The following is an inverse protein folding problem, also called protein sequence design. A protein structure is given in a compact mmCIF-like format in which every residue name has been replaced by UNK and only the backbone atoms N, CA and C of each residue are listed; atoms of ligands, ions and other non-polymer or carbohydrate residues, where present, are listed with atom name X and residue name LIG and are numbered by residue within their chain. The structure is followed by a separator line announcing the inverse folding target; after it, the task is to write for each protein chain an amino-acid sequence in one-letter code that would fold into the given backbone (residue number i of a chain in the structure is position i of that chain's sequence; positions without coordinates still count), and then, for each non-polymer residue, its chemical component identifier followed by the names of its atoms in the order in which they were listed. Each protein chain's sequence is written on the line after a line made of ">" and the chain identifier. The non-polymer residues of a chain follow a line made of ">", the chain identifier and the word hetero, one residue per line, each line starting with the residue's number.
data_IF_706704305960
#
_entry.id   IF_706704305960
#
_cell.length_a   1.000
_cell.length_b   1.000
_cell.length_c   1.000
_cell.angle_alpha   90.00
_cell.angle_beta   90.00
_cell.angle_gamma   90.00
#
_symmetry.space_group_name_H-M   'P 1'
#
loop_
_entity.id
_entity.type
_entity.pdbx_description
1 polymer ?
#
# COMPACT_ATOMS: atom_id res chain seq x y z
N UNK A 1 51.04 -45.10 -1.89
CA UNK A 1 50.05 -45.28 -1.29
C UNK A 1 49.75 -43.42 -1.01
N UNK A 2 48.97 -42.79 -1.23
CA UNK A 2 47.50 -42.75 -1.91
C UNK A 2 46.66 -41.65 -2.08
N UNK A 3 45.93 -41.50 -2.83
CA UNK A 3 44.52 -40.98 -3.08
C UNK A 3 44.87 -39.62 -3.92
N UNK A 4 45.28 -39.27 -4.44
CA UNK A 4 44.23 -38.00 -5.37
C UNK A 4 42.93 -37.92 -5.18
N UNK A 5 41.43 -37.26 -4.51
CA UNK A 5 40.11 -37.27 -4.93
C UNK A 5 40.09 -35.98 -6.23
N UNK A 6 39.70 -36.51 -7.16
CA UNK A 6 39.19 -35.59 -8.62
C UNK A 6 38.06 -35.00 -8.07
N UNK A 7 37.55 -34.01 -8.02
CA UNK A 7 36.31 -33.21 -7.95
C UNK A 7 35.98 -32.69 -8.93
N UNK A 8 34.85 -33.38 -9.64
CA UNK A 8 34.04 -33.27 -10.49
C UNK A 8 33.14 -31.53 -10.73
N UNK A 9 33.70 -30.73 -12.06
CA UNK A 9 33.02 -29.73 -11.52
C UNK A 9 31.83 -29.74 -12.28
N UNK A 10 30.61 -29.44 -11.24
CA UNK A 10 29.07 -29.58 -11.75
C UNK A 10 28.91 -27.83 -12.71
N UNK A 11 28.79 -27.72 -13.88
CA UNK A 11 28.60 -27.24 -14.51
C UNK A 11 27.43 -26.37 -13.87
N UNK A 12 27.20 -25.42 -13.72
CA UNK A 12 25.87 -24.61 -13.08
C UNK A 12 25.66 -24.56 -14.37
N UNK A 13 24.15 -24.62 -14.65
CA UNK A 13 23.48 -24.36 -15.65
C UNK A 13 23.00 -22.52 -15.34
N UNK A 14 23.23 -21.75 -15.65
CA UNK A 14 22.34 -20.20 -15.84
C UNK A 14 21.08 -20.71 -16.18
N UNK A 15 20.02 -20.95 -15.98
CA UNK A 15 18.41 -20.29 -16.08
C UNK A 15 18.39 -19.12 -16.03
N UNK A 16 18.22 -18.63 -17.33
CA UNK A 16 18.10 -17.29 -17.32
C UNK A 16 16.56 -17.82 -17.67
N UNK A 17 15.93 -17.57 -16.56
CA UNK A 17 14.50 -17.66 -16.18
C UNK A 17 14.26 -16.45 -17.29
N UNK A 18 13.39 -16.19 -18.73
CA UNK A 18 12.37 -15.24 -19.24
C UNK A 18 11.93 -14.83 -18.45
N UNK A 19 11.95 -13.57 -17.77
CA UNK A 19 11.14 -12.76 -17.13
C UNK A 19 9.74 -13.06 -17.69
N UNK A 20 9.68 -12.29 -18.80
CA UNK A 20 8.76 -12.22 -19.70
C UNK A 20 7.92 -12.84 -19.66
N UNK A 21 8.44 -14.49 -20.12
CA UNK A 21 7.44 -14.89 -20.06
C UNK A 21 6.32 -15.92 -19.39
N UNK A 22 7.27 -15.59 -18.01
CA UNK A 22 6.39 -16.14 -16.43
C UNK A 22 5.60 -15.17 -16.40
N UNK A 23 5.55 -13.93 -16.79
CA UNK A 23 4.48 -13.51 -16.73
C UNK A 23 3.40 -13.24 -17.90
N UNK A 24 3.25 -13.55 -18.65
CA UNK A 24 2.63 -14.34 -19.98
C UNK A 24 1.75 -15.38 -19.59
N UNK A 25 2.58 -16.27 -19.00
CA UNK A 25 1.73 -17.50 -18.48
C UNK A 25 0.95 -16.91 -17.18
N UNK A 26 1.25 -16.60 -16.49
CA UNK A 26 0.57 -15.90 -15.32
C UNK A 26 -0.53 -15.20 -16.33
N UNK A 27 -0.66 -14.62 -16.72
CA UNK A 27 -1.62 -13.44 -17.30
C UNK A 27 -2.86 -14.55 -17.78
N UNK A 28 -1.76 -15.42 -18.64
CA UNK A 28 -2.81 -16.51 -19.54
C UNK A 28 -3.85 -17.08 -18.34
N UNK A 29 -3.00 -17.98 -17.46
CA UNK A 29 -3.56 -18.73 -16.46
C UNK A 29 -5.25 -17.79 -15.73
N UNK A 30 -4.94 -16.54 -15.64
CA UNK A 30 -5.59 -15.43 -14.87
C UNK A 30 -6.76 -15.29 -15.99
N UNK A 31 -7.02 -15.23 -17.32
CA UNK A 31 -7.74 -15.10 -18.36
C UNK A 31 -8.60 -16.24 -18.43
N UNK A 32 -8.13 -17.66 -18.40
CA UNK A 32 -8.89 -18.48 -18.29
C UNK A 32 -9.82 -19.03 -16.83
N UNK A 33 -9.05 -18.81 -15.69
CA UNK A 33 -10.04 -18.99 -14.14
C UNK A 33 -11.13 -17.99 -14.57
N UNK A 34 -10.43 -16.53 -15.17
CA UNK A 34 -12.05 -15.42 -15.68
C UNK A 34 -13.31 -16.21 -16.33
N UNK A 35 -12.42 -16.94 -17.54
CA UNK A 35 -13.56 -16.84 -18.64
C UNK A 35 -14.42 -18.54 -17.70
N UNK A 36 -13.77 -19.05 -16.77
CA UNK A 36 -14.22 -20.51 -16.30
C UNK A 36 -15.23 -20.16 -15.13
N UNK A 37 -14.66 -19.05 -14.56
CA UNK A 37 -16.37 -17.80 -13.62
C UNK A 37 -17.44 -18.15 -14.63
N UNK A 38 -17.18 -17.20 -15.56
CA UNK A 38 -18.16 -16.51 -16.35
C UNK A 38 -19.08 -17.71 -17.30
N UNK A 39 -18.47 -18.67 -17.24
CA UNK A 39 -19.36 -19.83 -17.63
C UNK A 39 -20.09 -20.66 -16.36
N UNK A 40 -19.80 -20.42 -15.21
CA UNK A 40 -20.57 -21.17 -13.84
C UNK A 40 -20.82 -19.65 -13.33
N UNK A 41 -21.59 -18.80 -13.72
CA UNK A 41 -22.51 -17.77 -13.50
C UNK A 41 -23.92 -18.46 -13.21
N UNK A 42 -24.18 -19.76 -12.30
CA UNK A 42 -25.72 -19.38 -11.77
C UNK A 42 -26.27 -18.04 -11.82
N UNK A 43 -27.36 -18.26 -12.83
CA UNK A 43 -28.13 -17.14 -12.89
C UNK A 43 -29.23 -16.41 -11.46
N UNK A 44 -28.19 -15.46 -10.66
CA UNK A 44 -28.35 -14.81 -9.91
C UNK A 44 -29.76 -14.03 -10.04
N UNK A 45 -31.09 -14.77 -9.59
CA UNK A 45 -31.88 -13.84 -9.22
C UNK A 45 -32.02 -12.45 -9.14
N UNK A 46 -33.14 -11.94 -10.17
CA UNK A 46 -33.31 -10.40 -9.93
C UNK A 46 -33.29 -10.05 -8.70
N UNK A 47 -33.79 -10.75 -7.59
CA UNK A 47 -34.13 -10.72 -5.90
C UNK A 47 -32.62 -10.21 -5.65
N UNK A 48 -31.44 -10.75 -6.39
CA UNK A 48 -30.31 -10.92 -5.39
C UNK A 48 -29.62 -9.51 -6.16
N UNK A 49 -29.64 -9.24 -6.74
CA UNK A 49 -29.06 -7.89 -7.78
C UNK A 49 -30.01 -6.54 -7.07
N UNK A 50 -30.82 -6.52 -7.09
CA UNK A 50 -31.41 -5.22 -5.80
C UNK A 50 -30.82 -4.99 -4.33
N UNK A 51 -30.64 -6.19 -3.64
CA UNK A 51 -30.34 -6.35 -2.88
C UNK A 51 -28.61 -5.69 -2.69
N UNK A 52 -27.78 -6.16 -3.72
CA UNK A 52 -26.23 -5.56 -4.29
C UNK A 52 -26.53 -4.17 -4.08
N UNK A 53 -27.18 -3.94 -5.09
CA UNK A 53 -27.53 -1.87 -5.81
C UNK A 53 -27.54 -1.29 -4.36
N UNK A 54 -28.46 -1.74 -3.84
CA UNK A 54 -28.75 -1.31 -2.53
C UNK A 54 -27.49 -0.99 -1.49
N UNK A 55 -27.07 -2.54 -0.84
CA UNK A 55 -25.69 -2.35 -0.37
C UNK A 55 -24.64 -1.52 -1.07
N UNK A 56 -24.66 -1.56 -1.96
CA UNK A 56 -23.56 -0.23 -2.94
C UNK A 56 -24.05 1.25 -2.28
N UNK A 57 -25.33 1.72 -2.97
CA UNK A 57 -25.40 2.60 -2.95
C UNK A 57 -25.60 2.92 -1.22
N UNK A 58 -25.83 2.16 -0.26
CA UNK A 58 -25.60 2.52 1.10
C UNK A 58 -24.48 2.94 1.68
N UNK A 59 -23.38 2.14 0.83
CA UNK A 59 -22.00 2.46 1.35
C UNK A 59 -21.44 3.94 0.70
N UNK A 60 -21.68 3.83 -0.35
CA UNK A 60 -21.36 5.04 -1.00
C UNK A 60 -22.21 6.24 -0.08
N UNK A 61 -23.35 6.21 0.88
CA UNK A 61 -23.85 7.42 1.36
C UNK A 61 -23.27 7.15 2.47
N UNK A 62 -22.92 6.02 3.32
CA UNK A 62 -21.55 5.89 4.31
C UNK A 62 -20.59 6.83 4.30
N UNK A 63 -19.88 6.66 2.79
CA UNK A 63 -18.85 7.02 2.57
C UNK A 63 -18.74 8.56 2.60
N UNK A 64 -19.62 9.52 1.81
CA UNK A 64 -20.37 10.73 1.59
C UNK A 64 -20.40 11.02 2.78
N UNK A 65 -20.94 10.71 3.69
CA UNK A 65 -21.33 11.11 5.15
C UNK A 65 -20.27 11.17 6.04
N UNK A 66 -18.99 10.27 6.44
CA UNK A 66 -18.06 10.64 6.95
C UNK A 66 -17.48 11.96 6.13
N UNK A 67 -17.84 12.88 6.74
CA UNK A 67 -17.11 14.25 6.01
C UNK A 67 -15.50 14.24 6.41
N UNK A 68 -14.94 13.61 5.56
CA UNK A 68 -13.07 13.39 5.30
C UNK A 68 -12.86 14.74 4.38
N UNK A 69 -12.27 15.61 5.52
CA UNK A 69 -12.25 17.28 4.76
C UNK A 69 -11.13 17.18 3.86
N UNK A 70 -10.26 16.17 3.71
CA UNK A 70 -9.43 15.85 2.58
C UNK A 70 -9.96 15.77 1.14
N UNK A 71 -10.72 15.04 1.43
CA UNK A 71 -11.72 14.50 -0.14
C UNK A 71 -12.33 15.59 -0.73
N UNK A 72 -12.55 16.75 0.16
CA UNK A 72 -13.08 18.16 -0.02
C UNK A 72 -12.34 19.10 -0.69
N UNK A 73 -11.44 18.84 -0.18
CA UNK A 73 -10.35 19.90 -0.79
C UNK A 73 -9.96 19.92 -2.26
N UNK A 74 -9.81 21.01 -3.04
CA UNK A 74 -10.28 21.13 -4.61
C UNK A 74 -9.01 20.99 -5.37
N UNK A 75 -7.68 20.31 -4.60
CA UNK A 75 -6.62 19.93 -4.46
C UNK A 75 -6.91 18.36 -5.21
N UNK A 76 -6.78 17.75 -4.14
CA UNK A 76 -7.92 16.36 -4.21
C UNK A 76 -8.74 16.06 -4.84
N UNK A 77 -9.92 16.56 -5.77
CA UNK A 77 -10.92 16.70 -6.66
C UNK A 77 -10.14 16.78 -7.94
N UNK A 78 -9.27 18.07 -8.09
CA UNK A 78 -8.41 17.79 -9.73
C UNK A 78 -7.21 17.01 -9.53
N UNK A 79 -6.68 16.60 -8.65
CA UNK A 79 -6.25 15.32 -9.23
C UNK A 79 -6.40 14.22 -9.07
N UNK A 80 -7.32 13.71 -8.55
CA UNK A 80 -8.67 12.57 -8.65
C UNK A 80 -9.05 12.79 -10.15
N UNK A 81 -9.95 13.96 -10.98
CA UNK A 81 -10.09 14.73 -12.15
C UNK A 81 -9.31 13.89 -13.11
N UNK A 82 -7.86 14.39 -13.18
CA UNK A 82 -6.95 14.86 -14.10
C UNK A 82 -6.55 13.40 -14.02
N UNK A 83 -6.49 12.41 -12.94
CA UNK A 83 -6.02 10.87 -13.23
C UNK A 83 -7.61 10.18 -13.89
N UNK A 84 -8.43 10.31 -13.38
CA UNK A 84 -9.71 10.14 -14.20
C UNK A 84 -9.49 10.20 -15.87
N UNK A 85 -9.44 11.15 -15.98
CA UNK A 85 -9.27 11.89 -17.58
C UNK A 85 -8.12 11.14 -18.35
N UNK A 86 -7.07 10.73 -17.58
CA UNK A 86 -6.13 10.74 -18.08
C UNK A 86 -5.60 8.97 -18.52
N UNK A 87 -6.86 8.43 -17.56
CA UNK A 87 -6.76 6.95 -18.08
C UNK A 87 -7.97 6.50 -18.61
N UNK A 88 -9.47 7.32 -18.82
CA UNK A 88 -10.21 6.92 -19.51
C UNK A 88 -10.00 7.22 -20.59
N UNK A 89 -9.34 6.29 -21.37
CA UNK A 89 -8.76 6.56 -22.80
C UNK A 89 -9.85 6.22 -23.69
N UNK A 90 -10.85 5.16 -23.57
CA UNK A 90 -12.04 5.26 -24.85
C UNK A 90 -13.10 6.26 -24.39
N UNK A 91 -13.11 7.04 -23.08
CA UNK A 91 -13.74 8.39 -23.34
C UNK A 91 -15.94 7.56 -22.80
N UNK A 92 -15.78 6.47 -22.61
CA UNK A 92 -16.98 5.74 -22.14
C UNK A 92 -17.20 6.79 -21.01
N UNK A 93 -17.14 6.85 -20.18
CA UNK A 93 -17.09 7.64 -18.81
C UNK A 93 -16.92 6.42 -17.85
N UNK A 94 -16.72 5.44 -17.89
CA UNK A 94 -16.92 4.40 -16.79
C UNK A 94 -15.25 3.60 -17.34
N UNK A 95 -14.48 3.50 -16.08
CA UNK A 95 -13.28 2.79 -15.80
C UNK A 95 -13.58 1.30 -15.70
N UNK A 96 -12.48 0.50 -16.32
CA UNK A 96 -11.98 -0.95 -16.47
C UNK A 96 -11.59 -1.09 -15.19
N UNK A 97 -11.40 -2.27 -14.45
CA UNK A 97 -10.18 -2.34 -13.37
C UNK A 97 -9.39 -2.45 -13.60
N UNK A 98 -9.08 -2.66 -15.03
CA UNK A 98 -7.42 -2.14 -15.26
C UNK A 98 -7.08 -0.48 -15.29
N UNK A 99 -7.75 0.16 -15.69
CA UNK A 99 -7.98 1.59 -16.05
C UNK A 99 -7.58 1.95 -14.66
N UNK A 100 -8.19 1.70 -13.47
CA UNK A 100 -8.34 1.84 -12.23
C UNK A 100 -7.21 2.04 -11.53
N UNK A 101 -6.52 0.60 -12.27
CA UNK A 101 -5.04 -0.09 -11.18
C UNK A 101 -4.20 1.31 -11.68
N UNK A 102 -4.42 1.54 -13.27
CA UNK A 102 -3.33 2.39 -13.93
C UNK A 102 -3.73 3.95 -13.44
N UNK A 103 -4.40 4.44 -13.13
CA UNK A 103 -5.11 5.79 -12.47
C UNK A 103 -4.92 5.80 -10.79
N UNK A 104 -4.53 4.42 -9.90
CA UNK A 104 -3.74 4.90 -8.85
C UNK A 104 -2.53 4.63 -8.58
N UNK A 105 -2.02 3.95 -10.13
CA UNK A 105 -0.30 3.64 -9.77
C UNK A 105 0.11 5.38 -10.07
N UNK A 106 -0.78 5.73 -11.12
CA UNK A 106 0.02 7.34 -11.36
C UNK A 106 -0.11 8.10 -10.65
N UNK A 107 -1.25 8.07 -9.37
CA UNK A 107 -1.29 8.91 -8.32
C UNK A 107 0.05 8.59 -7.24
N UNK A 108 0.17 7.34 -7.12
CA UNK A 108 1.66 6.85 -6.76
C UNK A 108 2.59 7.18 -6.95
N UNK A 109 2.88 7.46 -7.93
CA UNK A 109 4.34 7.60 -9.01
C UNK A 109 4.15 9.00 -8.21
N UNK A 110 3.51 9.91 -8.28
CA UNK A 110 3.42 11.72 -7.88
C UNK A 110 3.98 12.00 -6.21
N UNK A 111 3.06 10.50 -5.79
CA UNK A 111 3.28 10.81 -4.23
C UNK A 111 4.48 9.90 -3.91
N UNK A 112 5.21 9.33 -4.64
CA UNK A 112 6.71 8.62 -4.65
C UNK A 112 7.76 9.97 -4.74
N UNK A 113 7.03 10.52 -5.63
CA UNK A 113 8.36 11.77 -5.70
C UNK A 113 8.23 12.30 -4.37
N UNK A 114 7.52 12.42 -3.60
CA UNK A 114 7.51 13.11 -2.13
C UNK A 114 7.88 12.45 -1.26
N UNK A 115 7.63 11.72 -1.34
CA UNK A 115 7.66 10.11 0.05
C UNK A 115 8.93 8.79 -0.77
N UNK A 116 9.70 8.48 0.05
CA UNK A 116 10.55 7.56 -0.29
C UNK A 116 9.95 5.91 0.65
N UNK A 117 10.39 5.39 -0.31
CA UNK A 117 9.42 4.16 0.00
C UNK A 117 8.01 3.78 -0.16
N UNK A 118 7.43 4.89 -0.63
CA UNK A 118 5.98 3.96 -0.87
C UNK A 118 6.10 2.64 -1.76
N UNK A 119 5.04 2.09 -1.23
CA UNK A 119 5.15 0.84 -2.67
C UNK A 119 3.85 1.09 -2.54
N UNK A 120 3.57 0.80 -3.71
CA UNK A 120 2.04 0.59 -4.40
C UNK A 120 1.21 -0.34 -4.52
N UNK A 121 -0.01 -0.35 -4.44
CA UNK A 121 -0.57 -1.48 -3.35
C UNK A 121 -0.99 -2.76 -4.88
N UNK A 122 -1.57 -3.88 -4.22
CA UNK A 122 -1.25 -4.76 -5.02
C UNK A 122 -2.56 -4.89 -5.94
N UNK A 123 -2.81 -5.28 -7.10
CA UNK A 123 -3.82 -5.21 -7.97
C UNK A 123 -5.25 -6.16 -7.23
N UNK A 124 -4.84 -6.75 -6.38
CA UNK A 124 -6.07 -7.57 -5.83
C UNK A 124 -6.57 -6.74 -4.67
N UNK A 125 -5.93 -6.39 -4.20
CA UNK A 125 -6.69 -5.14 -3.22
C UNK A 125 -7.75 -4.02 -3.68
N UNK A 126 -7.15 -3.76 -4.94
CA UNK A 126 -7.96 -2.53 -5.81
C UNK A 126 -8.93 -3.23 -6.12
N UNK A 127 -8.87 -4.69 -6.70
CA UNK A 127 -10.57 -5.25 -7.08
C UNK A 127 -11.17 -5.02 -6.21
N UNK A 128 -11.00 -5.85 -5.14
CA UNK A 128 -11.81 -5.49 -3.77
C UNK A 128 -12.61 -4.54 -3.29
N UNK A 129 -12.03 -3.35 -3.35
CA UNK A 129 -12.60 -2.11 -2.78
C UNK A 129 -13.40 -1.63 -4.13
N UNK A 130 -13.08 -1.92 -5.89
CA UNK A 130 -13.64 -1.88 -6.51
C UNK A 130 -14.77 -2.29 -5.86
N UNK A 131 -15.08 -3.33 -6.24
CA UNK A 131 -16.08 -4.39 -6.32
C UNK A 131 -17.27 -3.86 -4.85
N UNK A 132 -16.16 -3.67 -4.08
CA UNK A 132 -17.26 -2.89 -2.76
C UNK A 132 -18.23 -1.73 -2.98
N UNK A 133 -17.33 -0.87 -3.69
CA UNK A 133 -17.68 0.58 -3.72
C UNK A 133 -18.87 0.68 -5.17
N UNK A 134 -18.43 -0.34 -6.05
CA UNK A 134 -19.25 -0.15 -7.71
C UNK A 134 -20.30 -1.32 -7.42
N UNK A 135 -20.22 -2.43 -6.78
CA UNK A 135 -20.95 -3.93 -7.33
C UNK A 135 -20.66 -4.21 -8.84
N UNK A 136 -19.78 -3.53 -9.86
CA UNK A 136 -19.34 -4.12 -11.12
C UNK A 136 -18.24 -3.82 -11.03
N UNK A 137 -17.76 -4.40 -12.86
CA UNK A 137 -16.17 -4.15 -13.29
C UNK A 137 -16.14 -2.95 -13.75
N UNK A 138 -17.24 -2.43 -13.89
CA UNK A 138 -17.39 -0.74 -14.37
C UNK A 138 -17.34 -0.12 -13.39
N UNK A 139 -16.65 1.36 -13.32
CA UNK A 139 -16.39 2.01 -12.45
C UNK A 139 -16.96 3.71 -12.90
N UNK A 140 -18.46 4.18 -12.29
CA UNK A 140 -18.35 5.31 -12.67
C UNK A 140 -17.51 6.75 -12.36
N UNK A 141 -18.01 7.84 -12.55
CA UNK A 141 -16.69 8.58 -12.21
C UNK A 141 -16.84 9.27 -10.44
N UNK A 142 -17.88 8.83 -9.65
CA UNK A 142 -18.15 8.93 -8.78
C UNK A 142 -17.92 7.96 -7.75
N UNK A 143 -17.58 6.97 -7.96
CA UNK A 143 -17.40 5.92 -7.66
C UNK A 143 -15.94 5.85 -7.15
N UNK A 144 -15.26 6.19 -8.45
CA UNK A 144 -13.79 6.07 -8.92
C UNK A 144 -13.49 7.44 -8.01
N UNK A 145 -14.03 8.07 -7.18
CA UNK A 145 -13.43 9.53 -6.52
C UNK A 145 -13.60 8.88 -5.14
N UNK A 146 -14.41 7.92 -4.77
CA UNK A 146 -14.78 7.36 -3.31
C UNK A 146 -13.63 6.32 -3.12
N UNK A 147 -13.53 5.20 -4.18
CA UNK A 147 -12.28 4.31 -4.01
C UNK A 147 -10.96 5.37 -4.15
N UNK A 148 -10.82 6.55 -5.01
CA UNK A 148 -9.42 7.16 -4.40
C UNK A 148 -9.26 7.49 -3.36
N UNK A 149 -10.30 8.12 -2.37
CA UNK A 149 -10.22 8.41 -1.08
C UNK A 149 -10.24 7.34 -0.30
N UNK A 150 -11.04 6.44 -0.41
CA UNK A 150 -10.63 5.09 0.51
C UNK A 150 -8.77 4.98 0.47
N UNK A 151 -8.27 4.87 -0.81
CA UNK A 151 -7.21 4.44 -1.32
C UNK A 151 -5.96 5.96 -0.13
N UNK A 152 -6.18 6.88 -0.67
CA UNK A 152 -5.34 7.72 -0.36
C UNK A 152 -5.54 7.62 1.04
N UNK A 153 -6.62 7.38 1.79
CA UNK A 153 -7.16 7.51 3.18
C UNK A 153 -5.85 6.00 4.04
N UNK A 154 -6.12 5.18 3.54
CA UNK A 154 -4.98 4.53 3.82
C UNK A 154 -3.30 4.51 3.60
N UNK A 155 -3.37 5.15 2.72
CA UNK A 155 -1.49 5.79 2.17
C UNK A 155 -1.47 6.90 3.42
N UNK A 156 -2.15 7.96 3.52
CA UNK A 156 -2.25 8.88 4.58
C UNK A 156 -2.11 8.79 6.35
N UNK A 157 -2.84 7.79 6.35
CA UNK A 157 -2.53 6.82 7.63
C UNK A 157 -0.91 6.48 7.44
N UNK A 158 -0.45 5.58 6.58
CA UNK A 158 0.96 5.43 6.72
C UNK A 158 1.70 6.03 6.97
N UNK A 159 1.68 7.27 5.73
CA UNK A 159 2.40 8.58 5.64
C UNK A 159 2.57 9.41 7.37
N UNK A 160 1.10 9.30 7.64
CA UNK A 160 0.87 9.96 9.25
C UNK A 160 1.90 9.08 10.49
N UNK A 161 1.79 8.07 10.38
CA UNK A 161 2.13 6.82 11.65
C UNK A 161 3.54 6.86 11.52
N UNK A 162 4.27 7.15 10.05
CA UNK A 162 5.74 7.49 9.38
C UNK A 162 6.55 8.55 10.13
N UNK A 163 5.38 9.96 9.95
CA UNK A 163 5.78 11.10 10.54
C UNK A 163 6.04 10.86 11.82
N UNK A 164 4.73 10.04 12.48
CA UNK A 164 4.72 10.47 13.83
C UNK A 164 5.61 9.79 14.63
N UNK A 165 5.74 8.43 14.11
CA UNK A 165 7.31 7.81 14.80
C UNK A 165 8.64 8.14 14.85
N UNK A 166 8.81 8.98 13.38
CA UNK A 166 9.97 9.32 13.45
C UNK A 166 10.22 10.91 13.72
N UNK A 167 8.77 11.33 13.97
CA UNK A 167 9.35 12.57 14.98
C UNK A 167 9.05 12.71 16.88
N UNK A 168 8.54 11.57 17.01
CA UNK A 168 7.84 11.23 18.22
C UNK A 168 8.73 10.50 18.96
N UNK A 169 8.23 9.47 18.61
CA UNK A 169 8.39 7.97 18.80
C UNK A 169 10.58 7.80 18.90
N UNK A 170 11.38 8.19 17.71
CA UNK A 170 12.34 8.09 17.49
C UNK A 170 13.22 9.27 18.57
N UNK A 171 12.90 10.36 18.80
CA UNK A 171 13.75 11.02 19.63
C UNK A 171 12.97 10.78 20.91
N UNK A 172 12.46 10.68 21.61
CA UNK A 172 12.19 10.03 22.60
C UNK A 172 12.96 8.55 23.25
N UNK A 173 13.07 7.60 22.11
CA UNK A 173 13.89 6.69 22.75
C UNK A 173 15.27 7.31 22.68
N UNK A 174 15.96 7.76 21.95
CA UNK A 174 17.04 8.69 21.99
C UNK A 174 17.36 9.32 22.97
N UNK A 175 16.59 10.39 23.26
CA UNK A 175 16.76 10.72 24.67
C UNK A 175 16.58 9.85 25.60
N UNK A 176 16.27 9.13 25.93
CA UNK A 176 15.80 8.01 27.10
C UNK A 176 17.37 7.21 27.05
N UNK A 177 17.36 6.59 25.50
CA UNK A 177 19.09 5.98 25.99
C UNK A 177 19.88 6.98 26.15
N UNK A 178 20.02 8.25 25.62
CA UNK A 178 21.68 9.29 25.40
C UNK A 178 20.94 9.26 27.24
N UNK A 179 20.31 9.27 28.13
CA UNK A 179 20.58 9.25 29.76
C UNK A 179 20.95 8.59 30.27
N UNK A 180 20.50 7.12 29.81
CA UNK A 180 20.67 5.48 30.38
C UNK A 180 22.34 6.14 30.10
N UNK A 181 22.80 6.00 28.77
CA UNK A 181 24.44 5.84 28.78
C UNK A 181 25.20 7.19 29.50
N UNK A 182 24.46 7.99 29.63
CA UNK A 182 24.84 8.86 30.99
C UNK A 182 25.53 8.61 32.24
N UNK A 183 23.93 7.99 32.53
CA UNK A 183 24.01 7.64 34.32
C UNK A 183 25.03 6.73 34.10
N UNK A 184 25.09 5.43 33.29
CA UNK A 184 25.44 3.96 32.99
C UNK A 184 27.40 4.66 33.32
N UNK A 185 27.98 5.29 32.38
CA UNK A 185 29.75 5.20 31.43
C UNK A 185 29.87 6.50 32.47
N UNK A 186 29.57 7.28 33.38
CA UNK A 186 30.07 8.30 34.01
C UNK A 186 30.54 9.24 33.16
N UNK A 187 30.37 9.08 32.05
CA UNK A 187 30.81 10.28 31.12
C UNK A 187 31.23 11.85 31.36
N UNK A 188 31.41 11.96 32.77
CA UNK A 188 31.66 13.14 33.35
C UNK A 188 32.94 14.01 33.06
N UNK A 189 33.78 12.96 32.77
CA UNK A 189 35.02 13.77 32.40
C UNK A 189 35.20 14.18 31.05
N UNK A 190 34.59 13.89 30.30
CA UNK A 190 34.54 14.50 28.49
C UNK A 190 33.82 16.10 28.58
N UNK A 191 34.67 16.75 28.73
CA UNK A 191 34.42 18.25 29.39
C UNK A 191 33.87 18.80 28.05
N UNK A 192 33.93 18.53 26.65
CA UNK A 192 34.03 18.57 25.14
C UNK A 192 32.72 18.60 24.88
N UNK A 193 31.88 17.63 25.01
CA UNK A 193 30.76 16.89 24.49
C UNK A 193 29.88 17.27 25.35
N UNK A 194 29.24 18.13 24.58
CA UNK A 194 27.31 18.91 25.15
C UNK A 194 26.67 17.54 24.76
N UNK A 195 25.66 16.98 25.85
CA UNK A 195 24.74 16.14 25.45
C UNK A 195 24.10 16.19 24.59
N UNK A 196 23.52 17.67 24.37
CA UNK A 196 22.88 17.83 22.62
C UNK A 196 23.86 17.36 21.68
N UNK A 197 24.73 17.29 21.56
CA UNK A 197 25.29 16.37 20.41
C UNK A 197 25.14 14.90 20.30
N UNK A 198 25.43 14.97 21.29
CA UNK A 198 25.42 12.78 21.85
C UNK A 198 24.19 12.85 21.18
N UNK A 199 22.60 13.23 21.89
CA UNK A 199 21.46 13.06 21.34
C UNK A 199 21.23 13.26 19.90
N UNK A 200 21.46 14.60 19.18
CA UNK A 200 21.28 14.24 17.80
C UNK A 200 22.20 13.42 17.01
N UNK A 201 23.29 13.05 17.68
CA UNK A 201 24.10 12.04 16.66
C UNK A 201 23.38 10.47 17.07
N UNK A 202 23.15 9.91 17.80
CA UNK A 202 21.91 8.93 18.69
C UNK A 202 20.76 8.96 17.99
N UNK A 203 20.45 9.62 17.52
CA UNK A 203 19.09 9.76 16.94
C UNK A 203 19.36 9.94 15.30
N UNK A 204 20.22 10.46 14.85
CA UNK A 204 20.51 10.61 12.99
C UNK A 204 21.06 8.53 13.33
N UNK A 205 21.45 8.21 13.82
CA UNK A 205 22.12 6.62 13.77
C UNK A 205 20.59 5.89 14.41
N UNK A 206 20.01 6.30 15.07
CA UNK A 206 18.45 5.50 15.40
C UNK A 206 17.34 5.91 14.06
N UNK A 207 17.55 7.29 13.84
CA UNK A 207 16.68 7.04 12.29
C UNK A 207 17.37 6.14 11.32
N UNK A 208 18.33 6.31 10.81
CA UNK A 208 19.47 5.34 9.60
C UNK A 208 18.59 3.98 10.03
N UNK A 209 19.26 3.30 11.52
CA UNK A 209 19.19 2.01 11.60
C UNK A 209 17.27 1.29 11.86
N UNK A 210 16.75 2.24 12.28
CA UNK A 210 14.93 2.12 12.76
C UNK A 210 14.67 2.41 11.48
N UNK A 211 14.74 3.16 10.20
CA UNK A 211 13.79 3.62 9.79
C UNK A 211 13.52 2.24 8.71
N UNK A 212 14.55 0.87 8.21
CA UNK A 212 14.03 -0.02 7.53
C UNK A 212 13.63 -1.02 8.79
N UNK A 213 13.98 -1.42 9.64
CA UNK A 213 12.40 -2.24 10.71
C UNK A 213 11.84 -1.72 11.10
N UNK A 214 11.67 -0.46 11.13
CA UNK A 214 9.97 0.69 11.18
C UNK A 214 8.95 0.74 10.29
N UNK A 215 9.52 0.26 8.90
CA UNK A 215 8.53 -0.14 7.73
C UNK A 215 8.28 -1.44 7.73
N UNK A 216 9.66 -2.51 7.97
CA UNK A 216 8.76 -3.92 8.02
C UNK A 216 7.73 -3.91 9.24
N UNK A 217 8.17 -3.48 10.09
CA UNK A 217 7.13 -3.25 11.35
C UNK A 217 5.60 -2.68 10.89
N UNK A 218 5.61 -1.67 10.23
CA UNK A 218 4.69 -0.90 9.88
C UNK A 218 3.45 -1.83 8.65
N UNK A 219 4.55 -2.23 7.96
CA UNK A 219 4.06 -3.16 6.77
C UNK A 219 3.00 -4.35 7.34
N UNK A 220 3.97 -5.39 8.29
CA UNK A 220 3.35 -6.52 9.39
C UNK A 220 2.09 -6.49 10.29
N UNK A 221 2.20 -4.55 10.72
CA UNK A 221 1.12 -4.75 11.39
C UNK A 221 -0.61 -3.93 10.90
N UNK A 222 -0.09 -3.02 10.26
CA UNK A 222 -1.27 -2.24 9.26
C UNK A 222 -2.19 -3.57 8.88
N UNK A 223 -1.89 -5.10 8.36
CA UNK A 223 -2.54 -5.99 8.13
C UNK A 223 -3.30 -6.46 9.37
N UNK A 224 -3.11 -6.29 10.55
CA UNK A 224 -3.75 -6.47 12.09
C UNK A 224 -4.83 -5.80 12.50
N UNK A 225 -4.29 -4.26 11.85
CA UNK A 225 -5.19 -3.20 12.23
C UNK A 225 -6.93 -3.69 12.40
N UNK A 226 -7.55 -3.23 13.66
CA UNK A 226 -9.14 -3.69 13.38
C UNK A 226 -9.97 -3.33 12.35
N UNK A 227 -9.73 -1.88 11.88
CA UNK A 227 -10.82 -1.23 11.07
C UNK A 227 -10.02 -1.95 9.08
N UNK A 228 -8.86 -2.53 9.35
CA UNK A 228 -8.72 -3.65 8.16
C UNK A 228 -9.62 -4.74 8.08
N UNK A 229 -9.48 -5.51 9.53
CA UNK A 229 -10.50 -6.85 9.55
C UNK A 229 -11.92 -6.86 9.74
N UNK A 230 -12.26 -5.23 9.67
CA UNK A 230 -13.52 -5.48 10.03
C UNK A 230 -13.98 -4.64 8.17
N UNK A 231 -13.31 -5.23 7.21
CA UNK A 231 -13.67 -5.37 6.19
C UNK A 231 -13.79 -7.05 5.59
N UNK A 232 -13.05 -7.99 6.36
CA UNK A 232 -13.29 -9.05 5.93
C UNK A 232 -14.70 -9.64 6.76
N UNK A 233 -15.29 -9.19 7.34
CA UNK A 233 -16.47 -10.01 7.93
C UNK A 233 -17.78 -9.47 7.88
N UNK A 234 -18.15 -8.67 6.58
CA UNK A 234 -19.06 -8.22 6.20
C UNK A 234 -19.42 -9.10 4.70
N UNK A 235 -18.53 -10.39 4.55
CA UNK A 235 -18.71 -11.21 3.48
C UNK A 235 -19.18 -12.49 4.09
#
# INVERSE_FOLDING_TARGET
>A
MGLFSSTKGQKKKHHKYSHGESMKAMLRDELREDAARAGAVTPHTAVDRHAEEAQCKAEREKIHKKKNWITRSKTFQKIVEGAYNAVDLDSNGRLSAIEIYAAVLLVYVKLASQIKGLKPPKMSSIRLHVRQVSGSNLVDREAFGAIMALLLQDIAARVAAHVLMVLVIVPLLAARATKYIWETYDLHDMKYMSPAICTQVFSLVGISVALPQMYAFIEHNIGKLPWMKRKERTD
#
